data_IF_703562604265
#
_entry.id   IF_703562604265
#
_cell.length_a   1.000
_cell.length_b   1.000
_cell.length_c   1.000
_cell.angle_alpha   90.00
_cell.angle_beta   90.00
_cell.angle_gamma   90.00
#
_symmetry.space_group_name_H-M   'P 1'
#
loop_
_entity.id
_entity.type
_entity.pdbx_description
1 polymer ?
#
# COMPACT_ATOMS: atom_id res chain seq x y z
N UNK A 1 26.45 -26.47 -48.19
CA UNK A 1 25.43 -27.19 -48.50
C UNK A 1 24.22 -27.71 -47.85
N UNK A 2 22.76 -27.18 -48.47
CA UNK A 2 21.73 -27.20 -48.22
C UNK A 2 21.44 -28.50 -47.82
N UNK A 3 20.34 -28.57 -46.70
CA UNK A 3 19.00 -29.49 -46.17
C UNK A 3 17.95 -28.69 -45.70
N UNK A 4 16.82 -28.35 -46.23
CA UNK A 4 15.61 -27.94 -45.65
C UNK A 4 14.81 -29.56 -45.22
N UNK A 5 14.40 -29.32 -44.36
CA UNK A 5 13.20 -30.32 -44.09
C UNK A 5 12.48 -29.47 -43.50
N UNK A 6 11.17 -29.30 -44.01
CA UNK A 6 9.48 -29.30 -43.90
C UNK A 6 8.66 -30.41 -43.56
N UNK A 7 7.31 -30.34 -42.78
CA UNK A 7 6.30 -31.59 -43.03
C UNK A 7 6.02 -31.50 -41.13
N UNK A 8 5.03 -31.65 -41.08
CA UNK A 8 3.60 -30.88 -41.62
C UNK A 8 2.54 -30.85 -40.50
N UNK A 9 1.65 -30.05 -40.76
CA UNK A 9 0.30 -30.01 -39.90
C UNK A 9 -0.47 -31.22 -39.84
N UNK A 10 -0.99 -31.63 -38.98
CA UNK A 10 -2.54 -32.61 -38.39
C UNK A 10 -3.24 -32.14 -37.56
N UNK A 11 -4.69 -31.30 -38.30
CA UNK A 11 -5.85 -30.71 -37.45
C UNK A 11 -6.65 -32.10 -37.23
N UNK A 12 -6.74 -32.27 -35.66
CA UNK A 12 -7.80 -33.23 -35.37
C UNK A 12 -9.13 -32.51 -34.58
N UNK A 13 -10.26 -32.20 -35.60
CA UNK A 13 -11.44 -32.01 -34.95
C UNK A 13 -12.28 -33.21 -34.33
N UNK A 14 -12.47 -33.12 -33.12
CA UNK A 14 -13.85 -34.01 -32.75
C UNK A 14 -15.02 -33.46 -32.30
N UNK A 15 -15.92 -33.38 -32.76
CA UNK A 15 -17.50 -32.63 -32.19
C UNK A 15 -18.44 -33.81 -31.88
N UNK A 16 -18.37 -34.13 -30.55
CA UNK A 16 -19.85 -34.78 -30.32
C UNK A 16 -20.86 -34.20 -29.20
N UNK A 17 -21.87 -33.95 -30.08
CA UNK A 17 -22.92 -33.65 -29.39
C UNK A 17 -23.82 -34.47 -28.62
N UNK A 18 -24.46 -34.90 -27.22
CA UNK A 18 -25.53 -35.99 -26.97
C UNK A 18 -26.63 -34.76 -26.28
N UNK A 19 -27.77 -34.49 -26.55
CA UNK A 19 -28.98 -34.22 -25.79
C UNK A 19 -29.72 -35.43 -25.47
N UNK A 20 -30.07 -34.67 -24.06
CA UNK A 20 -30.67 -35.68 -22.91
C UNK A 20 -31.98 -34.56 -22.24
N UNK A 21 -33.09 -34.98 -22.40
CA UNK A 21 -34.32 -34.10 -22.19
C UNK A 21 -34.46 -35.06 -21.19
N UNK A 22 -35.14 -34.66 -19.76
CA UNK A 22 -35.94 -35.29 -19.15
C UNK A 22 -36.80 -34.50 -17.77
N UNK A 23 -37.94 -34.15 -18.56
CA UNK A 23 -39.43 -33.41 -17.47
C UNK A 23 -39.91 -34.51 -16.33
N UNK A 24 -40.20 -33.81 -15.00
CA UNK A 24 -41.44 -34.22 -14.54
C UNK A 24 -41.24 -33.03 -13.18
N UNK A 25 -41.92 -32.17 -13.31
CA UNK A 25 -43.62 -32.26 -12.63
C UNK A 25 -43.75 -32.18 -11.25
N UNK A 26 -44.18 -31.02 -10.84
CA UNK A 26 -45.63 -30.38 -10.33
C UNK A 26 -45.52 -30.97 -8.64
N UNK A 27 -45.98 -30.38 -7.60
CA UNK A 27 -46.73 -30.12 -6.68
C UNK A 27 -47.27 -28.72 -6.11
N UNK A 28 -48.16 -28.06 -6.44
CA UNK A 28 -48.65 -26.97 -5.92
C UNK A 28 -49.38 -27.21 -4.53
N UNK A 29 -49.03 -26.19 -3.29
CA UNK A 29 -50.23 -26.26 -2.27
C UNK A 29 -50.45 -24.99 -2.02
N UNK A 30 -51.55 -24.74 -2.14
CA UNK A 30 -52.22 -22.98 -2.12
C UNK A 30 -52.54 -23.15 -0.24
N UNK A 31 -53.08 -22.04 0.40
CA UNK A 31 -54.13 -21.30 1.02
C UNK A 31 -53.29 -19.90 1.47
N UNK A 32 -53.63 -19.02 1.36
CA UNK A 32 -54.98 -17.97 1.75
C UNK A 32 -55.67 -17.82 3.21
N UNK A 33 -55.63 -16.59 3.35
CA UNK A 33 -56.60 -15.59 4.74
C UNK A 33 -56.04 -14.86 5.11
N UNK A 34 -55.80 -13.85 4.97
CA UNK A 34 -56.89 -12.47 4.67
C UNK A 34 -57.92 -12.32 6.37
N UNK A 35 -56.93 -10.89 6.96
CA UNK A 35 -58.33 -10.30 7.58
C UNK A 35 -57.30 -8.72 8.26
N UNK A 36 -57.44 -7.71 7.31
CA UNK A 36 -58.09 -6.50 7.55
C UNK A 36 -58.44 -5.99 8.97
N UNK A 37 -57.79 -4.68 9.21
CA UNK A 37 -58.69 -3.25 9.36
C UNK A 37 -58.81 -3.15 10.50
N UNK A 38 -58.15 -2.10 11.09
CA UNK A 38 -59.22 -0.89 11.91
C UNK A 38 -58.16 0.27 11.99
N UNK A 39 -58.34 1.43 11.51
CA UNK A 39 -58.37 2.93 11.58
C UNK A 39 -58.86 3.57 13.10
N UNK A 40 -57.93 4.31 13.37
CA UNK A 40 -58.43 5.59 14.22
C UNK A 40 -57.83 6.79 13.74
N UNK A 41 -57.86 7.94 12.87
CA UNK A 41 -57.48 9.59 12.95
C UNK A 41 -57.41 10.02 14.23
N UNK A 42 -56.80 10.65 14.36
CA UNK A 42 -57.04 12.39 15.11
C UNK A 42 -55.72 13.60 14.98
N UNK A 43 -56.08 14.23 14.21
CA UNK A 43 -55.62 15.41 13.66
C UNK A 43 -55.01 16.40 14.49
N UNK A 44 -53.91 16.71 14.12
CA UNK A 44 -53.45 18.62 14.89
C UNK A 44 -52.31 19.05 13.97
N UNK A 45 -53.26 19.95 13.34
CA UNK A 45 -52.49 21.37 12.64
C UNK A 45 -51.52 21.62 13.45
N UNK A 46 -50.23 21.80 13.22
CA UNK A 46 -49.49 23.12 12.92
C UNK A 46 -48.25 23.51 12.26
N UNK A 47 -48.20 24.23 11.93
CA UNK A 47 -47.31 25.26 11.11
C UNK A 47 -46.29 24.77 10.17
N UNK A 48 -45.55 24.90 8.93
CA UNK A 48 -44.56 25.03 8.18
C UNK A 48 -43.77 26.43 8.76
N UNK A 49 -42.60 25.93 8.72
CA UNK A 49 -41.29 27.38 8.54
C UNK A 49 -40.31 26.73 8.13
N UNK A 50 -40.26 27.18 6.99
CA UNK A 50 -39.59 27.22 5.87
C UNK A 50 -38.30 27.71 6.47
N UNK A 51 -36.63 27.50 6.83
CA UNK A 51 -35.75 27.99 7.01
C UNK A 51 -34.88 28.23 6.15
N UNK A 52 -34.68 27.98 4.68
CA UNK A 52 -33.63 28.31 3.52
C UNK A 52 -32.29 28.76 4.61
N UNK A 53 -31.68 27.92 4.89
CA UNK A 53 -30.33 28.23 5.35
C UNK A 53 -29.60 28.78 4.58
N UNK A 54 -29.24 30.07 4.28
CA UNK A 54 -28.00 30.54 3.73
C UNK A 54 -26.68 29.94 3.50
N UNK A 55 -26.38 29.57 2.54
CA UNK A 55 -25.03 28.91 2.03
C UNK A 55 -23.94 29.76 1.67
N UNK A 56 -23.80 30.64 3.08
CA UNK A 56 -22.75 31.82 3.07
C UNK A 56 -21.84 31.75 3.93
N UNK A 57 -21.10 30.63 4.42
CA UNK A 57 -20.02 30.55 5.63
C UNK A 57 -18.36 30.35 4.74
N UNK A 58 -18.30 31.45 4.36
CA UNK A 58 -16.67 31.56 3.93
C UNK A 58 -16.28 30.89 5.21
N UNK A 59 -15.24 29.86 4.59
CA UNK A 59 -14.60 28.82 5.66
C UNK A 59 -13.52 30.30 6.26
N UNK A 60 -13.63 30.15 7.78
CA UNK A 60 -12.67 30.60 8.23
C UNK A 60 -11.05 30.32 8.16
N UNK A 61 -10.31 30.96 7.19
CA UNK A 61 -9.11 30.24 6.85
C UNK A 61 -7.89 30.34 8.25
N UNK A 62 -8.41 29.30 8.34
CA UNK A 62 -7.56 28.68 10.04
C UNK A 62 -5.83 29.42 9.32
N UNK A 63 -5.29 29.65 10.84
CA UNK A 63 -3.52 29.56 10.49
C UNK A 63 -3.17 28.28 10.01
N UNK A 64 -2.40 28.41 8.85
CA UNK A 64 -2.04 27.20 8.64
C UNK A 64 -2.60 26.61 6.81
N UNK A 65 -2.93 27.48 5.88
CA UNK A 65 -3.94 27.23 5.38
C UNK A 65 -2.65 26.91 4.25
N UNK A 66 -2.72 26.17 3.34
CA UNK A 66 -1.60 25.68 2.30
C UNK A 66 -2.25 27.22 1.06
N UNK A 67 -0.79 27.37 0.68
CA UNK A 67 -0.69 28.40 -0.93
C UNK A 67 -1.65 27.62 -1.83
N UNK A 68 -1.18 26.66 -1.77
CA UNK A 68 -1.42 25.76 -3.52
C UNK A 68 -3.03 25.70 -3.14
N UNK A 69 -3.94 26.19 -2.39
CA UNK A 69 -5.05 26.51 -2.24
C UNK A 69 -5.89 27.58 -2.43
N UNK A 70 -4.91 28.45 -2.59
CA UNK A 70 -5.48 30.17 -2.89
C UNK A 70 -6.09 30.43 -4.45
N UNK A 71 -5.40 29.35 -5.29
CA UNK A 71 -5.31 29.81 -6.89
C UNK A 71 -5.64 28.17 -7.28
N UNK A 72 -6.45 27.18 -6.92
CA UNK A 72 -6.56 25.93 -7.47
C UNK A 72 -7.39 26.19 -9.09
N UNK A 73 -6.49 25.45 -9.93
CA UNK A 73 -7.29 25.77 -11.43
C UNK A 73 -8.03 23.86 -11.33
N UNK A 74 -9.46 24.52 -11.34
CA UNK A 74 -10.46 23.42 -11.22
C UNK A 74 -10.53 22.24 -12.50
N UNK A 75 -10.02 22.39 -13.55
CA UNK A 75 -9.46 21.59 -14.31
C UNK A 75 -8.31 20.36 -13.46
N UNK A 76 -7.35 21.32 -13.10
CA UNK A 76 -6.19 20.65 -12.64
C UNK A 76 -6.39 19.16 -11.60
N UNK A 77 -5.84 18.47 -11.82
CA UNK A 77 -5.77 17.40 -10.48
C UNK A 77 -6.44 17.80 -9.27
N UNK A 78 -5.55 18.53 -8.59
CA UNK A 78 -5.67 18.75 -6.91
C UNK A 78 -7.37 19.76 -7.48
N UNK A 79 -7.46 20.42 -7.92
CA UNK A 79 -8.96 20.86 -8.26
C UNK A 79 -9.75 19.68 -8.24
N UNK A 80 -9.90 18.82 -9.10
CA UNK A 80 -10.79 17.85 -9.19
C UNK A 80 -10.57 16.66 -7.45
N UNK A 81 -9.78 16.43 -6.77
CA UNK A 81 -9.62 15.69 -5.45
C UNK A 81 -10.49 16.84 -4.89
N UNK A 82 -10.17 18.12 -4.81
CA UNK A 82 -10.75 19.21 -3.85
C UNK A 82 -12.89 18.69 -3.99
N UNK A 83 -13.37 18.63 -5.48
CA UNK A 83 -14.60 19.00 -6.14
C UNK A 83 -14.97 17.64 -5.55
N UNK A 84 -13.91 16.18 -5.84
CA UNK A 84 -14.68 15.02 -5.48
C UNK A 84 -14.62 15.01 -3.80
N UNK A 85 -13.87 15.92 -2.84
CA UNK A 85 -14.20 15.86 -1.51
C UNK A 85 -12.96 14.48 -0.93
N UNK A 86 -12.77 13.73 -1.62
CA UNK A 86 -11.92 12.81 -1.38
C UNK A 86 -10.59 12.58 -2.11
N UNK A 87 -9.27 12.45 -1.26
CA UNK A 87 -7.97 11.73 -2.10
C UNK A 87 -7.68 10.43 -1.96
N UNK A 88 -7.18 9.93 -2.88
CA UNK A 88 -6.82 8.17 -3.07
C UNK A 88 -5.23 7.77 -2.50
N UNK A 89 -5.00 6.82 -1.82
CA UNK A 89 -3.99 6.36 -1.41
C UNK A 89 -3.72 5.24 -1.69
N UNK A 90 -2.52 5.15 -2.71
CA UNK A 90 -1.68 3.68 -3.03
C UNK A 90 -1.39 3.32 -1.92
N UNK A 91 -1.14 1.97 -1.48
CA UNK A 91 -0.37 1.50 -0.34
C UNK A 91 -0.16 -0.29 -0.37
N UNK A 92 0.95 -0.98 0.39
CA UNK A 92 1.12 -1.98 0.70
C UNK A 92 1.01 -2.45 1.91
N UNK A 93 0.44 -2.76 2.49
CA UNK A 93 0.18 -2.84 4.05
C UNK A 93 0.81 -3.74 4.70
N UNK A 94 1.99 -4.15 4.64
CA UNK A 94 3.22 -5.11 4.61
C UNK A 94 4.37 -4.69 5.03
N UNK A 95 4.62 -3.79 5.50
CA UNK A 95 5.55 -2.91 5.60
C UNK A 95 5.69 -2.15 6.75
N UNK A 96 5.76 -2.56 8.24
CA UNK A 96 5.55 -2.46 9.54
C UNK A 96 7.01 -1.64 9.94
N UNK A 97 7.29 -0.29 10.54
CA UNK A 97 6.18 0.37 10.95
C UNK A 97 5.18 1.66 10.11
N UNK A 98 5.64 1.64 8.60
CA UNK A 98 5.25 2.21 7.65
C UNK A 98 3.44 2.31 7.45
N UNK A 99 3.29 0.94 7.16
CA UNK A 99 2.21 0.79 6.69
C UNK A 99 2.36 -0.62 6.74
N UNK A 100 0.95 -0.98 7.72
CA UNK A 100 0.39 -2.49 7.94
C UNK A 100 -0.99 -2.53 8.08
N UNK A 101 -1.60 -4.35 8.23
CA UNK A 101 -2.92 -4.25 8.82
C UNK A 101 -2.78 -4.19 10.14
N UNK A 102 -3.46 -4.05 10.94
CA UNK A 102 -3.87 -4.10 12.33
C UNK A 102 -5.72 -4.65 12.30
N UNK A 103 -5.68 -5.67 13.19
CA UNK A 103 -6.93 -6.93 13.01
C UNK A 103 -7.38 -6.84 14.63
N UNK A 104 -6.60 -6.01 15.44
CA UNK A 104 -7.01 -6.36 16.66
C UNK A 104 -7.93 -6.04 17.01
N UNK A 105 -8.84 -5.31 16.34
CA UNK A 105 -10.13 -4.78 16.75
C UNK A 105 -11.22 -5.58 16.36
N UNK A 106 -10.75 -6.55 15.70
CA UNK A 106 -11.78 -7.24 14.77
C UNK A 106 -12.12 -7.25 13.39
N UNK A 107 -11.65 -5.74 12.84
CA UNK A 107 -11.65 -5.23 11.77
C UNK A 107 -10.41 -5.25 11.21
N UNK A 108 -10.58 -5.07 9.77
CA UNK A 108 -8.81 -4.91 9.55
C UNK A 108 -8.56 -3.46 9.52
N UNK A 109 -7.77 -3.01 10.24
CA UNK A 109 -7.52 -1.17 9.58
C UNK A 109 -6.45 -1.48 8.80
N UNK A 110 -5.88 0.30 7.97
CA UNK A 110 -4.75 0.31 7.71
C UNK A 110 -4.22 1.03 8.88
N UNK A 111 -2.87 0.98 8.99
CA UNK A 111 -2.03 1.79 9.65
C UNK A 111 -0.30 1.99 9.50
N UNK A 112 0.03 2.53 10.89
CA UNK A 112 1.63 2.99 10.15
C UNK A 112 1.64 5.10 9.91
N UNK A 113 2.85 5.03 9.85
CA UNK A 113 3.63 6.34 9.50
C UNK A 113 3.46 6.99 8.62
N UNK A 114 3.22 6.30 7.33
CA UNK A 114 2.92 6.58 6.06
C UNK A 114 1.14 6.64 6.00
N UNK A 115 0.19 5.64 6.48
CA UNK A 115 -0.94 5.89 6.96
C UNK A 115 -1.29 7.58 6.85
N UNK A 116 -0.58 7.91 8.34
CA UNK A 116 -0.99 9.07 9.54
C UNK A 116 -0.12 10.50 8.40
N UNK A 117 0.57 9.87 8.17
CA UNK A 117 1.10 11.74 7.25
C UNK A 117 -0.10 11.08 5.66
N UNK A 118 -0.86 10.37 5.39
CA UNK A 118 -1.65 10.15 4.29
C UNK A 118 -2.75 10.81 4.69
N UNK A 119 -3.51 10.62 6.01
CA UNK A 119 -4.30 11.27 6.74
C UNK A 119 -4.01 12.84 7.10
N UNK A 120 -3.15 13.41 7.28
CA UNK A 120 -2.66 14.71 7.88
C UNK A 120 -2.67 15.23 6.27
N UNK A 121 -2.51 15.30 5.68
CA UNK A 121 -2.20 15.43 3.87
C UNK A 121 -3.90 15.97 3.20
N UNK A 122 -4.85 14.49 4.04
CA UNK A 122 -6.38 14.50 3.65
C UNK A 122 -7.30 15.62 4.27
N UNK A 123 -6.34 16.11 5.77
CA UNK A 123 -7.07 17.07 6.49
C UNK A 123 -6.64 18.34 6.32
N UNK A 124 -5.56 18.50 5.63
CA UNK A 124 -4.69 20.02 5.17
C UNK A 124 -5.23 20.53 3.76
N UNK A 125 -6.04 19.09 3.11
CA UNK A 125 -6.23 19.61 2.19
C UNK A 125 -8.02 19.79 2.31
N UNK A 126 -8.60 19.10 3.04
CA UNK A 126 -9.95 19.43 3.95
C UNK A 126 -11.16 18.11 2.85
N UNK A 127 -10.54 17.20 2.68
CA UNK A 127 -10.96 15.94 1.98
C UNK A 127 -10.73 14.93 2.96
N UNK A 128 -11.77 13.52 2.15
CA UNK A 128 -11.77 12.15 2.97
C UNK A 128 -10.50 11.73 2.10
N UNK A 129 -10.11 10.39 3.41
CA UNK A 129 -8.96 9.99 2.14
C UNK A 129 -9.02 8.13 2.46
N UNK A 130 -9.23 8.16 1.27
CA UNK A 130 -9.43 6.64 0.74
C UNK A 130 -8.45 5.84 0.22
N UNK A 131 -7.84 4.84 1.63
CA UNK A 131 -6.88 4.03 1.52
C UNK A 131 -7.18 2.70 0.26
N UNK A 132 -6.70 2.25 -0.56
CA UNK A 132 -6.13 1.25 -1.59
C UNK A 132 -5.84 0.55 -1.48
N UNK A 133 -5.29 -0.65 -0.78
CA UNK A 133 -4.82 -1.33 -0.41
C UNK A 133 -4.36 -2.41 -1.45
N UNK A 134 -3.03 -2.56 -2.13
CA UNK A 134 -2.53 -3.11 -3.43
C UNK A 134 -0.95 -3.46 -3.15
N UNK A 135 -0.35 -4.28 -4.18
CA UNK A 135 1.22 -5.09 -4.32
C UNK A 135 2.13 -3.55 -4.42
N UNK A 136 2.94 -3.71 -4.01
CA UNK A 136 3.81 -2.32 -3.94
C UNK A 136 4.61 -2.01 -5.97
N UNK A 137 4.53 -3.24 -6.31
CA UNK A 137 4.67 -2.74 -8.06
C UNK A 137 3.46 -2.23 -8.51
N UNK A 138 1.86 -2.53 -8.16
CA UNK A 138 0.69 -2.02 -8.49
C UNK A 138 0.45 -0.81 -7.97
N UNK A 139 1.18 -0.11 -7.06
CA UNK A 139 1.04 1.25 -6.53
C UNK A 139 1.79 2.29 -7.82
N UNK A 140 3.03 1.83 -8.21
CA UNK A 140 3.46 2.33 -9.22
C UNK A 140 2.61 2.72 -10.63
N UNK A 141 2.10 1.34 -10.72
CA UNK A 141 1.25 1.16 -12.15
C UNK A 141 -0.04 1.93 -11.88
N UNK A 142 -0.70 2.46 -10.68
CA UNK A 142 -2.07 3.14 -10.63
C UNK A 142 -1.61 4.33 -10.57
N UNK A 143 -0.35 4.92 -10.02
CA UNK A 143 -0.23 6.38 -9.99
C UNK A 143 0.47 6.89 -11.45
N UNK A 144 1.14 5.95 -12.04
CA UNK A 144 1.65 6.62 -13.83
C UNK A 144 0.55 6.66 -14.27
N UNK A 145 -0.52 5.91 -14.27
CA UNK A 145 -1.92 5.82 -14.72
C UNK A 145 -2.70 6.55 -14.43
N UNK A 146 -2.42 7.33 -13.50
CA UNK A 146 -3.48 8.20 -12.71
C UNK A 146 -5.10 7.59 -12.39
N UNK A 147 -5.23 6.21 -11.87
CA UNK A 147 -5.49 5.38 -11.21
C UNK A 147 -6.19 5.83 -9.72
N UNK A 148 -5.14 5.94 -8.90
CA UNK A 148 -5.27 6.73 -7.72
C UNK A 148 -4.20 8.17 -7.42
N UNK A 149 -4.21 8.95 -6.67
CA UNK A 149 -4.18 10.44 -6.49
C UNK A 149 -2.81 10.34 -6.21
N UNK A 150 -2.67 9.77 -4.99
CA UNK A 150 -1.15 9.66 -4.51
C UNK A 150 -1.11 8.00 -4.20
N UNK A 151 0.70 8.08 -4.12
CA UNK A 151 0.87 6.09 -3.83
C UNK A 151 1.86 6.98 -2.45
N UNK A 152 1.97 6.14 -1.28
CA UNK A 152 2.54 6.30 -0.03
C UNK A 152 2.99 4.95 0.47
N UNK A 153 4.11 4.41 0.15
CA UNK A 153 4.33 3.35 0.53
C UNK A 153 6.06 3.05 0.88
N UNK A 154 6.47 3.89 1.46
CA UNK A 154 8.41 3.61 1.94
C UNK A 154 9.23 4.16 0.84
N UNK A 155 8.18 4.66 -0.09
CA UNK A 155 9.40 4.79 -1.60
C UNK A 155 10.36 5.41 -1.25
N UNK A 156 11.58 4.81 -1.60
CA UNK A 156 12.41 5.49 -2.16
C UNK A 156 12.99 6.70 -3.16
N UNK A 157 13.87 7.34 -3.09
CA UNK A 157 13.79 7.99 -4.19
C UNK A 157 14.91 7.45 -5.25
N UNK A 158 14.70 7.45 -6.52
CA UNK A 158 15.28 6.82 -7.32
C UNK A 158 15.13 7.41 -8.78
N UNK A 159 16.18 8.13 -9.40
CA UNK A 159 16.03 8.40 -10.96
C UNK A 159 15.15 7.89 -11.87
N UNK A 160 15.16 6.72 -12.05
CA UNK A 160 13.87 5.70 -12.61
C UNK A 160 12.51 6.05 -12.56
N UNK A 161 11.99 6.25 -11.30
CA UNK A 161 11.15 6.63 -10.50
C UNK A 161 10.71 8.27 -10.55
N UNK A 162 11.70 9.16 -10.85
CA UNK A 162 11.50 10.51 -11.36
C UNK A 162 11.05 10.64 -12.49
N UNK A 163 11.72 10.07 -13.46
CA UNK A 163 11.38 9.75 -15.16
C UNK A 163 9.88 9.60 -15.41
N UNK A 164 9.30 8.77 -14.19
CA UNK A 164 8.09 7.88 -14.67
C UNK A 164 7.01 8.64 -13.98
N UNK A 165 7.41 9.10 -13.06
CA UNK A 165 6.06 9.44 -11.66
C UNK A 165 6.48 11.67 -11.47
N UNK A 166 5.55 12.19 -10.90
CA UNK A 166 5.88 13.07 -9.77
C UNK A 166 6.16 12.57 -8.32
N UNK A 167 7.94 12.98 -8.01
CA UNK A 167 8.24 12.60 -6.41
C UNK A 167 7.89 14.10 -5.82
N UNK A 168 7.79 13.64 -4.50
CA UNK A 168 7.61 15.18 -3.54
C UNK A 168 8.72 15.46 -3.04
N UNK A 169 8.70 16.38 -2.09
CA UNK A 169 9.75 16.26 -0.61
C UNK A 169 9.92 15.24 -0.35
N UNK A 170 11.22 15.22 0.21
CA UNK A 170 11.37 13.87 1.35
C UNK A 170 10.93 13.99 2.26
N UNK A 171 10.46 13.13 2.94
CA UNK A 171 9.92 12.78 4.09
C UNK A 171 10.89 11.45 4.70
N UNK A 172 10.37 11.60 6.48
CA UNK A 172 11.59 10.78 6.90
C UNK A 172 12.70 10.33 6.87
N UNK A 173 13.37 11.50 7.14
CA UNK A 173 14.62 11.95 6.61
C UNK A 173 15.96 11.89 7.97
N UNK A 174 15.23 11.15 8.44
CA UNK A 174 15.70 11.33 10.15
C UNK A 174 16.47 9.35 9.85
N UNK A 175 15.64 8.85 9.08
CA UNK A 175 16.30 6.49 8.86
C UNK A 175 17.75 6.69 8.88
N UNK A 176 18.18 5.71 9.83
CA UNK A 176 19.77 5.85 9.58
C UNK A 176 20.01 4.11 9.61
N UNK A 177 19.15 3.28 9.27
CA UNK A 177 19.24 1.75 9.80
C UNK A 177 19.31 1.16 8.08
N UNK A 178 19.57 1.98 7.30
CA UNK A 178 19.73 1.41 6.23
C UNK A 178 19.22 0.23 5.08
N UNK A 179 19.78 -0.68 4.28
CA UNK A 179 18.96 -1.58 3.71
C UNK A 179 20.20 -3.20 3.77
N UNK A 180 19.30 -4.20 4.16
CA UNK A 180 20.08 -5.32 4.11
C UNK A 180 18.84 -5.97 4.22
N UNK A 181 19.64 -7.87 4.86
CA UNK A 181 18.78 -9.20 4.71
C UNK A 181 18.57 -9.57 5.89
N UNK A 182 17.11 -10.14 6.28
CA UNK A 182 17.15 -10.68 7.28
C UNK A 182 17.28 -12.61 6.54
N UNK A 183 17.43 -13.39 7.85
CA UNK A 183 18.44 -14.42 7.75
C UNK A 183 17.40 -15.16 9.11
N UNK A 184 18.09 -16.57 8.32
CA UNK A 184 17.40 -17.48 10.34
C UNK A 184 18.60 -17.03 11.15
N UNK A 185 18.44 -16.61 12.33
CA UNK A 185 19.11 -15.84 13.32
C UNK A 185 19.91 -16.61 13.68
N UNK A 186 20.51 -17.67 13.77
CA UNK A 186 21.73 -18.86 14.46
C UNK A 186 22.34 -18.40 13.17
N UNK A 187 22.15 -17.94 11.63
CA UNK A 187 23.10 -17.56 10.86
C UNK A 187 23.61 -16.34 10.99
N UNK A 188 23.08 -15.09 11.35
CA UNK A 188 22.78 -13.82 11.06
C UNK A 188 24.49 -13.61 10.43
N UNK A 189 25.45 -13.81 12.03
CA UNK A 189 26.42 -13.54 12.04
C UNK A 189 27.83 -13.92 10.79
N UNK A 190 26.93 -14.90 10.33
CA UNK A 190 27.60 -15.75 8.96
C UNK A 190 27.42 -15.08 7.74
N UNK A 191 26.64 -14.25 7.84
CA UNK A 191 26.14 -13.36 6.93
C UNK A 191 26.96 -11.80 6.67
N UNK A 192 27.98 -11.84 6.74
CA UNK A 192 28.96 -9.98 7.27
C UNK A 192 29.51 -9.93 5.94
N UNK A 193 29.55 -10.11 4.86
CA UNK A 193 29.78 -9.79 3.37
C UNK A 193 28.86 -9.75 2.49
N UNK A 194 28.72 -9.15 1.14
CA UNK A 194 27.98 -9.84 0.37
C UNK A 194 28.52 -10.96 -0.39
N UNK A 195 29.63 -11.21 -0.75
CA UNK A 195 29.97 -13.14 -0.84
C UNK A 195 30.00 -13.98 0.14
N UNK A 196 29.58 -13.91 1.12
CA UNK A 196 28.50 -14.68 1.62
C UNK A 196 27.53 -15.41 1.84
N UNK A 197 26.70 -14.94 0.28
CA UNK A 197 25.46 -14.94 0.15
C UNK A 197 25.62 -15.87 -1.42
N UNK A 198 26.88 -16.01 -1.97
CA UNK A 198 27.47 -16.82 -2.73
C UNK A 198 26.32 -17.71 -3.49
N UNK A 199 25.81 -18.44 -4.50
CA UNK A 199 25.00 -19.45 -4.39
C UNK A 199 23.39 -19.68 -3.41
N UNK A 200 23.44 -18.81 -3.10
CA UNK A 200 21.63 -18.58 -1.57
C UNK A 200 21.10 -18.44 -2.78
N UNK A 201 19.72 -18.58 -1.78
CA UNK A 201 18.69 -17.98 -2.22
C UNK A 201 17.90 -16.85 -2.04
N UNK A 202 17.84 -15.66 -2.13
CA UNK A 202 17.54 -14.33 -1.86
C UNK A 202 16.03 -13.82 -1.97
N UNK A 203 14.97 -13.89 -1.65
CA UNK A 203 13.61 -13.16 -1.99
C UNK A 203 14.24 -12.12 -1.92
N UNK A 204 13.03 -10.90 -2.67
CA UNK A 204 13.25 -9.67 -2.54
C UNK A 204 11.81 -9.27 -3.04
N UNK A 205 11.14 -7.87 -2.55
CA UNK A 205 9.85 -7.99 -3.08
C UNK A 205 9.72 -7.18 -4.72
N UNK A 206 8.95 -6.97 -5.58
CA UNK A 206 9.12 -7.01 -6.96
C UNK A 206 9.63 -5.37 -7.05
N UNK A 207 9.98 -4.84 -7.74
CA UNK A 207 10.08 -3.30 -8.33
C UNK A 207 10.44 -2.87 -6.72
N UNK A 208 10.82 -2.87 -5.50
CA UNK A 208 11.72 -2.44 -4.70
C UNK A 208 13.23 -1.99 -5.21
N UNK A 209 13.52 -0.78 -4.31
CA UNK A 209 14.76 -0.46 -3.89
C UNK A 209 15.90 -1.63 -3.69
N UNK A 210 15.45 -2.52 -2.29
CA UNK A 210 15.60 -3.77 -2.18
C UNK A 210 16.00 -5.08 -3.05
N UNK A 211 15.19 -5.15 -3.90
CA UNK A 211 15.39 -5.72 -5.16
C UNK A 211 16.56 -5.26 -6.16
N UNK A 212 16.27 -4.02 -6.41
CA UNK A 212 17.70 -3.33 -7.11
C UNK A 212 18.77 -4.07 -6.63
N UNK A 213 19.23 -3.13 -5.39
CA UNK A 213 20.23 -3.47 -4.24
C UNK A 213 20.91 -4.54 -4.13
N UNK A 214 20.14 -5.68 -4.07
CA UNK A 214 20.36 -7.46 -4.25
C UNK A 214 20.67 -7.56 -5.55
N UNK A 215 20.05 -7.33 -6.66
CA UNK A 215 20.52 -7.67 -7.99
C UNK A 215 22.11 -6.93 -8.40
N UNK A 216 22.32 -5.88 -7.83
CA UNK A 216 23.31 -4.84 -8.10
C UNK A 216 24.65 -5.34 -6.98
N UNK A 217 24.60 -6.12 -5.89
CA UNK A 217 25.56 -5.88 -4.33
C UNK A 217 26.24 -7.46 -4.19
N UNK A 218 24.75 -7.88 -4.69
CA UNK A 218 25.16 -9.50 -4.10
C UNK A 218 26.11 -10.47 -5.29
N UNK A 219 26.93 -11.29 -5.21
CA UNK A 219 27.67 -12.44 -6.39
C UNK A 219 26.31 -12.73 -7.59
N UNK A 220 26.69 -12.88 -8.42
CA UNK A 220 25.87 -12.60 -9.47
C UNK A 220 25.51 -14.23 -9.79
N UNK A 221 25.60 -15.54 -9.09
CA UNK A 221 25.60 -16.73 -8.45
C UNK A 221 24.36 -17.01 -7.51
N UNK A 222 23.95 -15.32 -7.10
CA UNK A 222 22.48 -15.52 -6.02
C UNK A 222 21.37 -16.06 -6.58
N UNK A 223 20.09 -16.77 -6.36
CA UNK A 223 19.50 -17.14 -7.08
C UNK A 223 18.25 -15.88 -6.59
N UNK A 224 17.56 -14.70 -6.99
CA UNK A 224 16.69 -14.12 -6.54
C UNK A 224 15.20 -14.93 -6.94
N UNK A 225 14.81 -14.38 -5.81
CA UNK A 225 13.21 -14.76 -5.86
C UNK A 225 12.11 -14.13 -5.55
N UNK A 226 11.27 -13.17 -6.59
CA UNK A 226 10.60 -12.26 -6.81
C UNK A 226 9.08 -12.67 -5.75
N UNK A 227 9.08 -11.98 -4.77
CA UNK A 227 7.37 -11.83 -3.81
C UNK A 227 6.98 -10.92 -4.18
N UNK A 228 5.89 -10.65 -4.63
CA UNK A 228 4.35 -9.51 -4.42
C UNK A 228 4.26 -8.68 -3.00
N UNK A 229 4.80 -10.00 -1.65
CA UNK A 229 4.64 -9.07 -0.28
C UNK A 229 5.64 -9.22 0.44
N UNK A 230 6.03 -8.64 1.44
CA UNK A 230 6.85 -9.18 2.72
C UNK A 230 7.13 -10.00 3.44
N UNK A 231 5.30 -10.57 3.46
CA UNK A 231 4.58 -11.66 4.53
C UNK A 231 5.86 -12.76 3.68
N UNK A 232 4.98 -13.13 2.42
CA UNK A 232 5.69 -14.18 2.23
C UNK A 232 6.72 -14.36 1.78
N UNK A 233 7.84 -13.44 1.47
CA UNK A 233 8.98 -13.90 1.72
C UNK A 233 9.94 -13.95 2.69
N UNK A 234 9.24 -13.50 4.09
CA UNK A 234 9.10 -14.05 5.34
C UNK A 234 8.69 -15.45 5.80
N UNK A 235 7.57 -15.83 5.08
CA UNK A 235 7.12 -17.66 5.49
C UNK A 235 7.86 -18.02 4.33
N UNK A 236 8.95 -17.55 3.66
CA UNK A 236 9.92 -18.92 2.56
C UNK A 236 11.24 -18.83 3.35
N UNK A 237 11.46 -17.72 3.83
CA UNK A 237 12.89 -17.98 4.85
C UNK A 237 12.15 -18.66 6.01
N UNK A 238 11.57 -18.34 7.00
CA UNK A 238 10.80 -19.43 8.14
C UNK A 238 11.16 -20.63 7.89
N UNK A 239 10.31 -21.29 6.59
CA UNK A 239 10.34 -22.37 6.48
C UNK A 239 11.33 -22.81 5.52
N UNK A 240 12.45 -22.11 5.44
CA UNK A 240 14.03 -22.66 4.53
C UNK A 240 14.06 -22.64 3.03
N UNK A 241 12.80 -21.85 2.62
CA UNK A 241 12.53 -22.04 1.37
C UNK A 241 13.60 -21.00 0.32
N UNK A 242 13.87 -20.02 0.69
CA UNK A 242 15.07 -19.22 0.43
C UNK A 242 15.97 -19.29 1.71
N UNK A 243 17.07 -18.59 1.72
CA UNK A 243 17.99 -18.03 2.69
C UNK A 243 18.17 -16.98 3.34
N UNK A 244 17.91 -15.72 2.49
CA UNK A 244 17.60 -14.78 2.84
C UNK A 244 16.19 -13.95 2.45
N UNK A 245 15.92 -12.66 3.12
CA UNK A 245 14.98 -11.81 2.58
C UNK A 245 15.05 -10.44 2.11
N UNK A 246 15.40 -9.83 1.55
CA UNK A 246 15.90 -7.97 1.19
C UNK A 246 15.00 -7.23 1.84
N UNK A 247 15.32 -6.34 2.93
CA UNK A 247 14.40 -5.76 3.53
C UNK A 247 15.19 -4.05 4.04
N UNK A 248 14.59 -3.49 4.21
CA UNK A 248 14.84 -2.07 5.03
C UNK A 248 15.41 -2.17 6.62
N UNK A 249 16.19 -1.58 7.18
CA UNK A 249 16.49 -1.81 8.56
C UNK A 249 15.81 -1.91 9.78
N UNK A 250 14.64 -0.64 9.37
CA UNK A 250 13.11 -0.85 9.94
C UNK A 250 12.47 -2.05 9.91
N UNK A 251 12.16 -2.20 8.93
CA UNK A 251 11.24 -3.35 8.49
C UNK A 251 12.06 -4.59 9.32
N UNK A 252 13.05 -4.87 8.77
CA UNK A 252 13.70 -6.14 9.49
C UNK A 252 13.87 -6.28 10.74
N UNK A 253 14.16 -5.07 11.67
CA UNK A 253 14.24 -5.42 13.17
C UNK A 253 12.62 -5.41 13.28
N UNK A 254 11.58 -5.15 13.27
CA UNK A 254 10.11 -4.73 13.02
C UNK A 254 9.85 -6.51 12.51
N UNK A 255 10.29 -6.97 11.77
CA UNK A 255 10.26 -8.77 11.45
C UNK A 255 10.76 -9.57 12.99
N UNK A 256 11.49 -8.86 12.98
CA UNK A 256 12.46 -9.85 14.23
C UNK A 256 12.23 -9.54 15.45
N UNK A 257 11.57 -8.52 15.70
CA UNK A 257 10.78 -8.44 16.81
C UNK A 257 9.31 -9.46 16.56
N UNK A 258 8.82 -9.61 15.69
CA UNK A 258 7.24 -10.68 15.78
C UNK A 258 8.08 -11.92 15.70
N UNK A 259 8.87 -12.53 14.55
CA UNK A 259 9.40 -13.90 14.59
C UNK A 259 11.00 -14.19 14.93
N UNK A 260 10.60 -14.77 16.21
CA UNK A 260 12.01 -15.14 16.85
C UNK A 260 12.90 -15.90 16.35
N UNK A 261 12.67 -16.51 15.83
CA UNK A 261 13.48 -17.37 14.47
C UNK A 261 14.45 -16.65 13.02
N UNK A 262 14.34 -15.61 12.87
CA UNK A 262 14.96 -14.46 12.49
C UNK A 262 15.60 -13.89 12.74
N UNK A 263 16.63 -12.77 11.85
CA UNK A 263 17.57 -11.65 12.47
C UNK A 263 18.01 -11.13 11.38
N UNK A 264 18.47 -9.58 11.31
CA UNK A 264 19.30 -8.70 10.41
C UNK A 264 20.40 -9.67 10.15
N UNK A 265 21.16 -9.53 9.01
CA UNK A 265 22.29 -10.76 9.29
C UNK A 265 23.36 -9.07 9.43
N UNK A 266 24.79 -9.20 9.88
CA UNK A 266 25.69 -7.86 10.11
C UNK A 266 26.20 -7.64 8.42
N UNK A 267 25.61 -7.90 7.34
CA UNK A 267 25.99 -7.45 5.90
C UNK A 267 24.95 -6.38 5.66
N UNK A 268 25.08 -5.35 5.57
CA UNK A 268 24.55 -4.18 5.35
C UNK A 268 25.00 -3.70 3.11
N UNK A 269 23.63 -3.33 2.73
CA UNK A 269 23.83 -2.50 1.20
C UNK A 269 24.94 -1.47 1.27
N UNK A 270 25.28 -0.81 0.62
CA UNK A 270 26.21 0.07 0.36
C UNK A 270 25.17 0.82 -0.60
N UNK A 271 24.34 1.77 0.47
CA UNK A 271 23.06 2.39 -0.05
C UNK A 271 23.00 3.81 1.78
N UNK A 272 23.27 4.94 0.80
CA UNK A 272 22.42 6.00 2.09
C UNK A 272 20.98 6.43 1.71
N UNK A 273 19.80 6.60 2.85
CA UNK A 273 18.74 7.06 2.54
C UNK A 273 18.99 8.69 2.49
N UNK A 274 18.12 9.13 1.89
CA UNK A 274 18.00 10.79 2.26
C UNK A 274 16.75 11.17 2.31
N UNK A 275 15.83 9.77 2.77
CA UNK A 275 14.19 9.80 3.14
C UNK A 275 13.60 9.44 2.08
N UNK A 276 12.15 9.00 2.44
CA UNK A 276 11.50 8.51 1.94
C UNK A 276 10.66 9.72 0.75
N UNK A 277 9.86 9.77 -0.12
CA UNK A 277 8.79 10.04 -0.69
C UNK A 277 7.42 9.69 -1.32
N UNK A 278 6.51 11.09 -1.88
CA UNK A 278 5.28 10.46 -1.83
C UNK A 278 5.43 10.28 -3.87
N UNK A 279 4.91 8.98 -4.28
CA UNK A 279 4.57 9.60 -5.56
C UNK A 279 3.29 10.05 -6.17
N UNK A 280 3.04 10.93 -7.43
CA UNK A 280 1.83 11.15 -7.89
C UNK A 280 2.28 10.88 -9.25
N UNK A 281 1.39 11.38 -10.55
CA UNK A 281 1.21 10.82 -11.59
C UNK A 281 2.31 11.68 -11.95
N UNK A 282 2.74 11.66 -13.37
CA UNK A 282 4.10 12.33 -14.04
C UNK A 282 3.28 13.92 -14.58
N UNK A 283 3.47 14.78 -13.99
CA UNK A 283 2.71 16.84 -14.34
C UNK A 283 1.80 16.83 -13.77
N UNK A 284 1.24 16.22 -12.55
CA UNK A 284 0.16 16.48 -11.78
C UNK A 284 0.77 17.30 -10.38
N UNK A 285 1.29 18.76 -11.11
CA UNK A 285 2.23 19.52 -10.18
C UNK A 285 1.81 20.52 -9.08
N UNK A 286 0.18 20.97 -9.50
CA UNK A 286 -0.93 21.19 -8.81
C UNK A 286 -0.84 20.42 -6.92
N UNK A 287 -1.12 18.90 -7.57
CA UNK A 287 -1.42 18.28 -6.36
C UNK A 287 0.22 17.57 -5.68
N UNK A 288 0.99 17.57 -6.28
CA UNK A 288 2.57 17.82 -6.03
C UNK A 288 2.71 18.72 -5.13
N UNK A 289 2.43 20.17 -5.58
CA UNK A 289 3.06 21.29 -4.70
C UNK A 289 2.52 21.40 -3.41
N UNK A 290 0.75 21.16 -2.96
CA UNK A 290 -0.08 21.26 -2.31
C UNK A 290 0.58 19.91 -1.40
N UNK A 291 1.07 18.83 -1.46
CA UNK A 291 1.21 17.35 -1.05
C UNK A 291 2.91 18.24 -0.47
N UNK A 292 4.04 18.70 -1.13
CA UNK A 292 4.90 19.14 -0.95
C UNK A 292 5.14 20.37 0.55
N UNK A 293 3.95 20.74 0.39
CA UNK A 293 3.92 22.02 1.24
C UNK A 293 3.37 21.27 3.07
N UNK A 294 2.94 20.48 2.87
CA UNK A 294 2.23 19.70 3.84
C UNK A 294 3.55 18.55 4.48
N UNK A 295 4.67 18.12 3.63
CA UNK A 295 5.63 17.60 3.77
C UNK A 295 6.67 18.78 4.64
N UNK A 296 6.90 19.89 4.32
CA UNK A 296 7.44 20.97 4.86
C UNK A 296 6.90 21.00 6.05
N UNK A 297 5.89 21.55 6.47
CA UNK A 297 5.16 21.26 7.80
C UNK A 297 5.34 19.91 8.38
N UNK A 298 5.39 18.52 7.84
CA UNK A 298 6.02 17.71 8.83
C UNK A 298 7.21 17.33 9.29
N UNK A 299 7.75 18.06 8.44
CA UNK A 299 9.45 17.68 8.94
C UNK A 299 9.68 18.95 9.51
N UNK A 300 9.08 19.64 9.59
CA UNK A 300 9.72 21.49 10.81
C UNK A 300 8.78 20.97 11.80
N UNK A 301 8.05 20.36 11.88
CA UNK A 301 7.22 20.04 13.43
C UNK A 301 7.69 18.63 13.99
N UNK A 302 8.45 17.96 13.07
CA UNK A 302 8.88 16.60 13.56
C UNK A 302 8.00 15.31 13.44
N UNK A 303 6.53 15.88 12.97
CA UNK A 303 5.46 14.86 13.11
C UNK A 303 6.10 13.50 12.98
N UNK A 304 6.53 13.11 11.40
CA UNK A 304 6.47 11.77 11.08
C UNK A 304 7.50 10.91 11.85
N UNK A 305 8.35 11.41 12.64
CA UNK A 305 8.95 10.66 13.53
C UNK A 305 7.77 9.96 14.87
N UNK A 306 7.11 11.01 15.02
CA UNK A 306 5.97 11.01 16.26
C UNK A 306 5.31 9.29 15.74
N UNK A 307 4.95 9.69 14.71
CA UNK A 307 3.92 8.77 13.98
C UNK A 307 4.52 7.30 13.82
N UNK A 308 5.95 7.36 13.48
CA UNK A 308 6.55 6.23 13.63
C UNK A 308 7.31 5.37 14.98
N UNK A 309 7.08 6.36 16.05
CA UNK A 309 7.89 6.24 17.14
C UNK A 309 6.00 4.82 17.73
N UNK A 310 4.82 5.76 17.53
CA UNK A 310 3.57 5.34 17.66
C UNK A 310 3.34 4.27 17.27
N UNK A 311 3.55 3.72 15.92
CA UNK A 311 3.56 2.31 15.14
C UNK A 311 4.32 1.51 15.38
N UNK A 312 5.64 1.84 15.81
CA UNK A 312 6.37 0.61 16.39
C UNK A 312 5.69 0.43 17.53
N UNK A 313 5.53 1.20 18.40
CA UNK A 313 4.65 0.83 19.54
C UNK A 313 3.59 -0.50 19.27
N UNK A 314 2.34 0.26 18.35
CA UNK A 314 1.34 -0.76 17.76
C UNK A 314 1.33 -1.32 17.66
N UNK A 315 2.56 -1.68 16.79
CA UNK A 315 3.25 -3.10 16.20
C UNK A 315 3.27 -3.98 16.70
N UNK A 316 4.35 -3.69 17.55
CA UNK A 316 5.46 -4.85 18.54
C UNK A 316 4.10 -5.36 19.70
N UNK A 317 3.21 -4.64 20.35
CA UNK A 317 2.04 -5.11 20.84
C UNK A 317 1.49 -6.23 20.24
N UNK A 318 0.88 -5.92 19.10
CA UNK A 318 0.39 -6.85 17.97
C UNK A 318 1.23 -8.45 17.83
N UNK A 319 2.09 -8.19 17.72
CA UNK A 319 3.06 -9.40 17.67
C UNK A 319 3.25 -10.60 18.42
N UNK A 320 2.63 -10.00 20.29
CA UNK A 320 2.68 -10.64 21.26
C UNK A 320 1.25 -11.62 21.58
N UNK A 321 0.35 -11.39 20.87
CA UNK A 321 -1.01 -11.94 21.16
C UNK A 321 -1.32 -12.84 19.49
N UNK A 322 -0.59 -13.10 18.80
CA UNK A 322 -0.97 -14.16 17.74
C UNK A 322 -0.46 -15.03 17.79
N UNK A 323 0.11 -15.63 18.49
CA UNK A 323 0.82 -16.83 18.14
C UNK A 323 0.77 -17.57 19.41
N UNK A 324 -0.73 -17.78 19.44
CA UNK A 324 -1.83 -19.10 20.31
C UNK A 324 -2.31 -19.92 19.20
N UNK A 325 -1.56 -21.43 19.07
CA UNK A 325 -1.47 -22.28 18.20
C UNK A 325 -2.94 -22.80 18.20
#
# INVERSE_FOLDING_TARGET
MKKNIVLAMTTAAVIAALTGCGSSKTTETTAAATTAAETTTADATTAAESKEADKTEAAAVAEGSLKALENVDPNGHLGKVLAAGKITMGTSPDFAPWEFKDVSSGTTEYVGADVELAKYIAEKLGVELEIKPMEFSAIQQAVTSGNIDMGISGFAYTDERAESMGLSERYNVNTKKGQGLLVKKELASQYNTAESFAGKKVATQNATLQNKLATEQLPSDVQIQLVTNITDGVMMLTTGKVDALAVSGDNGESLAKTYDDIAMADFMFDYSSEGNVIAVKKGDDDLLNAINEVIVEVNEKGLYEQWREEAVSRHTNFGADRFVP
#
